data_IF_671495368428
#
_entry.id   IF_671495368428
#
_cell.length_a   1.000
_cell.length_b   1.000
_cell.length_c   1.000
_cell.angle_alpha   90.00
_cell.angle_beta   90.00
_cell.angle_gamma   90.00
#
_symmetry.space_group_name_H-M   'P 1'
#
loop_
_entity.id
_entity.type
_entity.pdbx_description
1 polymer ?
#
# COMPACT_ATOMS: atom_id res chain seq x y z
N UNK A 1 -0.08 -21.22 0.63
CA UNK A 1 0.47 -22.73 1.91
C UNK A 1 -0.79 -23.83 1.16
N UNK A 2 -1.91 -24.04 1.03
CA UNK A 2 -3.02 -24.63 1.42
C UNK A 2 -2.85 -25.36 -0.82
N UNK A 3 -2.54 -23.85 -1.68
CA UNK A 3 -1.98 -24.38 -2.88
C UNK A 3 -1.18 -25.29 -3.36
N UNK A 4 0.39 -25.05 -2.06
CA UNK A 4 0.85 -26.05 -2.33
C UNK A 4 0.59 -26.94 -2.05
N UNK A 5 0.13 -27.49 -0.66
CA UNK A 5 -0.24 -28.89 -0.39
C UNK A 5 -0.81 -29.55 -1.06
N UNK A 6 -2.27 -28.98 -1.30
CA UNK A 6 -3.76 -29.69 -2.50
C UNK A 6 -3.32 -29.69 -3.76
N UNK A 7 -2.54 -28.61 -4.25
CA UNK A 7 -2.39 -28.87 -5.57
C UNK A 7 -1.15 -28.91 -6.12
N UNK A 8 -0.46 -28.58 -5.74
CA UNK A 8 1.18 -29.39 -5.97
C UNK A 8 1.70 -30.28 -5.26
N UNK A 9 1.20 -31.04 -4.25
CA UNK A 9 1.64 -31.74 -3.62
C UNK A 9 2.62 -31.85 -2.84
N UNK A 10 3.36 -30.23 -2.88
CA UNK A 10 4.83 -29.94 -2.62
C UNK A 10 4.38 -29.64 -0.80
N UNK A 11 6.05 -29.34 -0.20
CA UNK A 11 5.88 -29.00 1.22
C UNK A 11 6.29 -27.45 1.27
N UNK A 12 6.80 -26.73 0.31
CA UNK A 12 6.76 -25.26 0.61
C UNK A 12 6.00 -24.79 1.43
N UNK A 13 6.19 -23.53 2.23
CA UNK A 13 5.39 -22.88 3.43
C UNK A 13 5.98 -21.84 3.56
N UNK A 14 6.65 -20.75 3.14
CA UNK A 14 7.88 -19.86 3.33
C UNK A 14 7.39 -18.93 2.43
N UNK A 15 6.47 -17.68 3.33
CA UNK A 15 6.71 -16.75 2.33
C UNK A 15 7.59 -15.49 2.24
N UNK A 16 8.04 -14.71 1.32
CA UNK A 16 8.82 -13.85 1.55
C UNK A 16 8.08 -12.61 1.50
N UNK A 17 7.90 -11.67 2.83
CA UNK A 17 7.27 -10.21 2.57
C UNK A 17 8.75 -9.21 2.38
N UNK A 18 7.85 -7.82 2.06
CA UNK A 18 9.25 -7.08 2.42
C UNK A 18 9.61 -6.36 3.70
N UNK A 19 10.54 -5.32 4.26
CA UNK A 19 11.18 -4.93 5.11
C UNK A 19 10.18 -3.67 5.13
N UNK A 20 9.99 -3.28 6.25
CA UNK A 20 8.77 -1.98 6.36
C UNK A 20 7.66 -2.12 5.99
N UNK A 21 6.89 -2.94 5.01
CA UNK A 21 5.84 -3.41 4.58
C UNK A 21 4.52 -3.50 5.95
N UNK A 22 3.54 -3.71 5.67
CA UNK A 22 2.17 -3.17 6.47
C UNK A 22 1.38 -4.21 5.79
N UNK A 23 0.62 -5.53 6.51
CA UNK A 23 -0.07 -5.95 5.68
C UNK A 23 -1.59 -6.46 6.55
N UNK A 24 -1.41 -6.35 7.76
CA UNK A 24 -2.78 -5.98 8.90
C UNK A 24 -1.89 -6.22 10.35
N UNK A 25 -2.94 -6.56 11.38
CA UNK A 25 -3.20 -6.74 12.40
C UNK A 25 -3.57 -7.83 12.93
N UNK A 26 -3.92 -9.16 12.01
CA UNK A 26 -4.23 -10.49 12.86
C UNK A 26 -2.87 -11.02 13.28
N UNK A 27 -2.89 -12.11 13.53
CA UNK A 27 -1.49 -12.96 13.61
C UNK A 27 -0.88 -12.64 13.02
N UNK A 28 -1.61 -13.76 11.61
CA UNK A 28 -0.51 -13.54 10.68
C UNK A 28 0.30 -12.71 9.80
N UNK A 29 -1.21 -11.60 9.47
CA UNK A 29 -0.68 -10.71 9.35
C UNK A 29 0.29 -9.36 9.95
N UNK A 30 0.26 -9.59 11.05
CA UNK A 30 1.36 -9.29 11.92
C UNK A 30 2.66 -9.53 11.79
N UNK A 31 2.44 -10.95 11.51
CA UNK A 31 3.68 -11.73 10.98
C UNK A 31 4.59 -11.41 10.10
N UNK A 32 3.53 -11.18 8.84
CA UNK A 32 3.97 -11.01 7.74
C UNK A 32 4.39 -9.32 7.60
N UNK A 33 3.56 -8.24 8.32
CA UNK A 33 4.48 -6.97 8.45
C UNK A 33 5.94 -7.02 8.63
N UNK A 34 6.69 -5.74 8.23
CA UNK A 34 8.08 -5.96 8.36
C UNK A 34 8.55 -4.94 9.00
N UNK A 35 7.73 -4.29 10.06
CA UNK A 35 8.09 -3.41 11.11
C UNK A 35 8.05 -3.84 12.30
N UNK A 36 8.98 -3.93 12.90
CA UNK A 36 9.27 -4.95 14.21
C UNK A 36 8.44 -4.48 15.40
N UNK A 37 8.01 -2.96 15.56
CA UNK A 37 7.24 -1.92 16.21
C UNK A 37 5.89 -2.59 16.20
N UNK A 38 5.37 -3.50 15.20
CA UNK A 38 4.05 -4.22 15.23
C UNK A 38 3.90 -5.02 15.54
N UNK A 39 4.78 -6.16 16.26
CA UNK A 39 5.57 -7.36 15.94
C UNK A 39 5.14 -7.32 17.89
N UNK A 40 5.96 -6.60 18.31
CA UNK A 40 5.89 -6.64 19.47
C UNK A 40 5.09 -6.73 20.60
N UNK A 41 5.04 -8.13 21.18
CA UNK A 41 3.89 -8.53 22.71
C UNK A 41 2.99 -9.58 21.87
N UNK A 42 2.93 -10.06 20.86
CA UNK A 42 2.37 -10.85 20.00
C UNK A 42 3.30 -12.22 19.62
N UNK A 43 4.61 -12.62 19.89
CA UNK A 43 4.98 -13.61 20.41
C UNK A 43 4.30 -14.64 21.25
N UNK A 44 4.36 -15.99 20.76
CA UNK A 44 5.14 -16.68 19.36
C UNK A 44 4.38 -16.05 18.27
N UNK A 45 4.90 -15.34 17.33
CA UNK A 45 4.53 -15.46 15.73
C UNK A 45 4.33 -16.93 14.76
N UNK A 46 3.51 -16.83 13.56
CA UNK A 46 3.48 -17.87 12.84
C UNK A 46 4.60 -18.10 12.20
N UNK A 47 5.02 -19.44 12.21
CA UNK A 47 6.12 -19.55 11.18
C UNK A 47 5.98 -19.23 9.92
N UNK A 48 7.38 -19.65 8.92
CA UNK A 48 7.59 -19.31 7.55
C UNK A 48 7.08 -17.79 6.70
N UNK A 49 7.26 -16.95 7.98
CA UNK A 49 7.47 -15.26 6.88
C UNK A 49 8.61 -14.85 7.29
N UNK A 50 9.55 -14.20 6.20
CA UNK A 50 10.55 -14.13 6.20
C UNK A 50 10.65 -12.71 5.77
N UNK A 51 11.30 -11.90 5.99
CA UNK A 51 11.60 -10.41 5.69
C UNK A 51 13.04 -10.08 4.31
N UNK A 52 12.79 -9.33 4.00
CA UNK A 52 14.40 -8.71 2.71
C UNK A 52 13.88 -7.63 2.10
N UNK A 53 14.48 -6.39 1.98
CA UNK A 53 14.73 -4.97 1.78
C UNK A 53 13.55 -5.08 0.35
N UNK A 54 13.05 -3.74 0.37
CA UNK A 54 11.82 -3.78 -0.50
C UNK A 54 12.80 -3.27 -1.54
N UNK A 55 12.62 -3.63 -2.92
CA UNK A 55 13.24 -3.21 -4.01
C UNK A 55 14.72 -3.51 -4.07
N UNK A 56 15.32 -4.51 -3.67
CA UNK A 56 16.55 -4.84 -3.12
C UNK A 56 16.73 -6.45 -4.15
N UNK A 57 16.72 -6.55 -5.35
CA UNK A 57 16.75 -8.06 -5.85
C UNK A 57 17.88 -8.95 -5.59
N UNK A 58 19.13 -8.55 -5.11
CA UNK A 58 20.23 -9.37 -4.98
C UNK A 58 19.46 -9.96 -3.78
N UNK A 59 19.45 -9.13 -2.85
CA UNK A 59 19.30 -9.41 -1.48
C UNK A 59 17.49 -10.50 -1.79
N UNK A 60 16.72 -10.23 -2.27
CA UNK A 60 15.81 -11.20 -2.71
C UNK A 60 16.23 -12.45 -3.59
N UNK A 61 16.92 -12.53 -4.13
CA UNK A 61 17.55 -13.42 -5.09
C UNK A 61 18.52 -14.80 -4.01
N UNK A 62 18.84 -13.93 -3.18
CA UNK A 62 19.54 -14.47 -2.13
C UNK A 62 19.00 -15.18 -1.34
N UNK A 63 17.74 -14.75 -1.31
CA UNK A 63 16.74 -14.99 0.07
C UNK A 63 15.50 -16.17 -0.47
N UNK A 64 15.43 -16.34 -1.55
CA UNK A 64 14.69 -17.36 -2.34
C UNK A 64 15.42 -18.92 -1.80
N UNK A 65 14.73 -19.63 -1.62
CA UNK A 65 15.21 -21.27 -1.23
C UNK A 65 13.95 -22.32 -1.50
N UNK A 66 14.22 -23.30 -1.20
CA UNK A 66 13.86 -24.46 -1.35
C UNK A 66 12.56 -24.70 -0.45
N UNK A 67 12.44 -23.92 0.78
CA UNK A 67 10.95 -24.03 1.29
C UNK A 67 10.18 -22.43 0.97
N UNK A 68 10.49 -21.80 0.23
CA UNK A 68 9.81 -20.25 -0.66
C UNK A 68 8.99 -21.00 -1.15
N UNK A 69 7.83 -20.84 -0.98
CA UNK A 69 6.31 -20.43 -1.98
C UNK A 69 5.95 -19.49 -2.50
N UNK A 70 5.66 -17.91 -2.21
CA UNK A 70 5.73 -16.84 -2.59
C UNK A 70 6.55 -16.18 -2.22
N UNK A 71 5.76 -14.55 -2.77
CA UNK A 71 7.08 -13.53 -2.32
C UNK A 71 5.14 -12.73 -1.92
N UNK A 72 4.92 -11.69 -1.43
CA UNK A 72 3.85 -10.75 -0.53
C UNK A 72 5.01 -9.52 -0.63
N UNK A 73 4.37 -8.32 -1.37
CA UNK A 73 4.46 -7.43 -1.84
C UNK A 73 3.24 -6.00 -1.94
N UNK A 74 3.45 -5.10 -1.21
CA UNK A 74 2.85 -3.55 -1.78
C UNK A 74 3.63 -3.33 -2.65
N UNK A 75 2.74 -2.90 -4.29
CA UNK A 75 3.07 -2.35 -5.25
C UNK A 75 3.45 -1.22 -4.85
N UNK A 76 3.05 -0.34 -4.01
CA UNK A 76 4.03 0.60 -3.55
C UNK A 76 3.76 0.79 -2.09
N UNK A 77 4.53 0.71 -0.57
CA UNK A 77 4.94 0.46 0.71
C UNK A 77 3.79 2.02 1.35
N UNK A 78 2.63 1.67 1.51
CA UNK A 78 2.02 2.96 2.25
C UNK A 78 2.46 3.43 3.92
N UNK A 79 2.62 2.35 4.75
CA UNK A 79 3.21 2.54 5.81
C UNK A 79 4.23 2.59 6.00
N UNK A 80 5.28 2.49 5.24
CA UNK A 80 6.71 2.27 4.83
C UNK A 80 7.17 3.57 4.67
N UNK A 81 6.58 4.74 4.54
CA UNK A 81 6.81 6.13 3.72
C UNK A 81 6.41 6.55 2.74
N UNK A 82 5.42 5.26 1.96
CA UNK A 82 5.37 5.91 0.32
C UNK A 82 6.21 5.53 -0.10
N UNK A 83 6.83 4.60 -0.44
CA UNK A 83 8.03 3.93 -0.95
C UNK A 83 7.67 3.21 -1.98
N UNK A 84 7.95 4.34 -3.67
CA UNK A 84 7.78 3.71 -5.43
C UNK A 84 8.76 3.02 -5.35
N UNK A 85 9.05 1.53 -5.65
CA UNK A 85 9.88 0.78 -5.98
C UNK A 85 10.32 1.41 -7.90
N UNK A 86 11.42 0.87 -8.45
CA UNK A 86 11.48 1.33 -9.67
C UNK A 86 10.87 0.81 -10.72
N UNK A 87 10.58 1.17 -11.70
CA UNK A 87 9.42 0.43 -12.61
C UNK A 87 9.47 -0.92 -13.35
N UNK A 88 11.21 -1.16 -13.06
CA UNK A 88 11.18 -2.73 -13.52
C UNK A 88 11.69 -3.81 -12.49
N UNK A 89 10.74 -3.33 -11.17
CA UNK A 89 10.95 -4.16 -9.85
C UNK A 89 9.77 -5.18 -10.19
N UNK A 90 8.70 -4.78 -10.08
CA UNK A 90 7.80 -5.10 -10.43
C UNK A 90 7.01 -6.83 -11.50
N UNK A 91 7.77 -6.65 -12.73
CA UNK A 91 8.24 -6.86 -13.68
C UNK A 91 9.66 -8.14 -13.45
N UNK A 92 10.69 -7.87 -12.62
CA UNK A 92 11.58 -8.78 -12.30
C UNK A 92 10.59 -9.42 -11.14
N UNK A 93 9.83 -9.25 -9.75
CA UNK A 93 9.40 -9.64 -9.21
C UNK A 93 8.15 -11.20 -10.02
N UNK A 94 7.58 -10.86 -10.51
CA UNK A 94 6.69 -11.80 -11.73
C UNK A 94 7.69 -12.64 -12.64
N UNK A 95 8.78 -12.59 -13.51
CA UNK A 95 10.06 -13.21 -13.87
C UNK A 95 10.74 -14.25 -12.70
N UNK A 96 10.46 -13.79 -11.74
CA UNK A 96 11.54 -14.46 -10.76
C UNK A 96 10.26 -15.68 -10.18
N UNK A 97 9.40 -15.20 -10.21
CA UNK A 97 8.33 -16.06 -9.71
C UNK A 97 7.72 -17.33 -10.33
N UNK A 98 7.79 -16.52 -11.87
CA UNK A 98 7.31 -17.44 -13.26
C UNK A 98 8.54 -18.98 -12.88
N UNK A 99 9.80 -18.38 -13.40
CA UNK A 99 11.41 -18.91 -12.90
C UNK A 99 11.13 -20.37 -11.54
N UNK A 100 11.15 -19.73 -10.63
CA UNK A 100 11.34 -20.18 -9.76
C UNK A 100 9.75 -21.27 -9.10
N UNK A 101 9.06 -21.20 -10.06
CA UNK A 101 7.62 -21.37 -9.59
C UNK A 101 7.21 -21.02 -8.58
N UNK A 102 7.50 -19.77 -7.82
CA UNK A 102 6.55 -19.05 -6.54
C UNK A 102 5.48 -18.56 -7.18
N UNK A 103 4.53 -18.25 -5.84
CA UNK A 103 3.07 -17.53 -6.21
C UNK A 103 3.74 -16.00 -5.97
N UNK A 104 3.22 -15.25 -6.99
CA UNK A 104 3.51 -13.46 -6.64
C UNK A 104 1.92 -12.76 -6.05
N UNK A 105 2.22 -12.95 -4.63
CA UNK A 105 1.14 -11.99 -4.18
C UNK A 105 1.00 -10.35 -3.91
N UNK A 106 0.01 -9.82 -4.20
CA UNK A 106 0.03 -8.09 -4.28
C UNK A 106 -0.85 -8.16 -3.10
N UNK A 107 -0.38 -7.05 -2.18
CA UNK A 107 -1.24 -6.01 -1.21
C UNK A 107 -1.71 -4.95 -2.02
N UNK A 108 -2.89 -4.56 -2.11
CA UNK A 108 -3.51 -3.54 -3.23
C UNK A 108 -4.31 -2.63 -1.90
N UNK A 109 -4.35 -3.27 -0.57
CA UNK A 109 -5.12 -2.77 0.29
C UNK A 109 -5.25 -1.31 0.56
N UNK A 110 -4.23 -0.84 0.26
CA UNK A 110 -3.76 0.65 0.60
C UNK A 110 -4.20 1.65 -0.79
N UNK A 111 -3.42 0.99 -1.74
CA UNK A 111 -2.61 1.49 -2.88
C UNK A 111 -3.83 0.97 -4.49
N UNK A 112 -4.57 0.06 -4.35
CA UNK A 112 -5.84 -0.21 -5.05
C UNK A 112 -6.74 0.49 -5.37
N UNK A 113 -7.67 0.29 -5.87
CA UNK A 113 -9.51 0.87 -5.83
C UNK A 113 -9.14 1.99 -5.91
N UNK A 114 -8.43 2.74 -7.47
CA UNK A 114 -8.29 4.17 -8.43
C UNK A 114 -7.16 4.73 -7.51
N UNK A 115 -6.73 4.59 -6.18
CA UNK A 115 -5.58 5.55 -5.64
C UNK A 115 -4.55 5.78 -6.44
N UNK A 116 -3.86 4.83 -7.27
CA UNK A 116 -3.23 5.46 -7.90
C UNK A 116 -3.06 6.09 -8.99
N UNK A 117 -5.02 6.05 -9.70
CA UNK A 117 -5.11 6.68 -10.96
C UNK A 117 -5.42 5.32 -11.82
N UNK A 118 -4.94 4.25 -11.63
CA UNK A 118 -5.55 2.93 -12.42
C UNK A 118 -6.50 2.03 -11.39
N UNK A 119 -7.38 1.27 -11.78
CA UNK A 119 -8.11 0.82 -10.83
C UNK A 119 -7.38 -0.19 -9.78
N UNK A 120 -6.02 -0.49 -10.25
CA UNK A 120 -4.74 -1.15 -9.38
C UNK A 120 -3.56 -0.59 -9.60
N UNK A 121 -2.86 -0.63 -8.52
CA UNK A 121 -1.61 0.02 -9.05
C UNK A 121 -0.54 -0.84 -9.62
N UNK A 122 -0.60 -2.02 -9.76
CA UNK A 122 0.33 -2.77 -10.33
C UNK A 122 0.07 -2.80 -12.04
N UNK A 123 -1.16 -2.36 -12.80
CA UNK A 123 -1.58 -1.73 -14.14
C UNK A 123 -0.56 -1.69 -15.35
N UNK A 124 0.13 -0.09 -14.46
CA UNK A 124 1.06 0.25 -15.79
C UNK A 124 2.38 -0.19 -15.48
N UNK A 125 2.30 -1.14 -14.70
CA UNK A 125 3.61 -2.52 -15.02
C UNK A 125 3.83 -3.10 -15.97
N UNK A 126 2.63 -3.53 -16.42
CA UNK A 126 2.41 -4.78 -17.06
C UNK A 126 1.98 -5.83 -16.91
N UNK A 127 2.28 -5.91 -15.45
CA UNK A 127 2.38 -7.47 -15.00
C UNK A 127 1.01 -7.56 -13.85
N UNK A 128 0.47 -9.19 -13.78
CA UNK A 128 -0.69 -9.51 -13.19
C UNK A 128 0.28 -10.79 -11.59
N UNK A 129 -0.47 -10.50 -10.74
CA UNK A 129 -0.27 -11.00 -9.50
C UNK A 129 -1.15 -12.46 -9.61
N UNK A 130 -0.63 -13.70 -9.05
CA UNK A 130 -1.17 -14.94 -8.77
C UNK A 130 -2.12 -14.98 -7.88
N UNK A 131 -2.35 -14.10 -6.88
CA UNK A 131 -3.21 -13.62 -5.74
C UNK A 131 -3.20 -11.93 -5.35
N UNK A 132 -4.23 -11.45 -5.13
CA UNK A 132 -4.21 -9.95 -5.10
C UNK A 132 -5.20 -9.75 -3.58
N UNK A 133 -4.99 -9.14 -2.62
CA UNK A 133 -5.90 -8.94 -1.61
C UNK A 133 -5.99 -7.25 -1.30
N UNK A 134 -7.70 -6.96 -1.15
CA UNK A 134 -8.08 -5.84 -1.17
C UNK A 134 -9.10 -5.56 -0.04
N UNK A 135 -8.82 -4.34 0.24
CA UNK A 135 -10.30 -3.66 1.20
C UNK A 135 -10.04 -2.35 1.10
N UNK A 136 -10.44 -1.65 2.38
CA UNK A 136 -10.25 0.04 2.65
C UNK A 136 -11.12 1.17 1.42
N UNK A 137 -10.66 0.97 0.82
CA UNK A 137 -11.53 2.15 -0.30
C UNK A 137 -12.57 0.86 -1.36
N UNK A 138 -12.61 -0.24 -1.12
CA UNK A 138 -13.17 -1.25 -1.69
C UNK A 138 -14.66 -1.13 -1.70
N UNK A 139 -15.64 -0.97 -0.87
CA UNK A 139 -16.93 -0.02 -0.19
C UNK A 139 -17.51 0.74 0.35
N UNK A 140 -16.21 2.03 -0.46
CA UNK A 140 -16.53 3.47 -0.16
C UNK A 140 -17.06 3.57 1.78
N UNK A 141 -16.32 2.77 2.46
CA UNK A 141 -16.08 3.11 4.01
C UNK A 141 -17.10 2.13 4.48
N UNK A 142 -17.99 1.25 3.99
CA UNK A 142 -17.96 -0.29 4.56
C UNK A 142 -17.26 -0.95 5.02
N UNK A 143 -16.80 -1.44 5.51
CA UNK A 143 -16.23 -2.85 5.77
C UNK A 143 -16.02 -3.73 5.13
N UNK A 144 -15.27 -4.37 4.31
CA UNK A 144 -15.08 -5.67 3.96
C UNK A 144 -13.28 -5.95 3.26
N UNK A 145 -13.69 -7.11 2.75
CA UNK A 145 -12.09 -7.33 2.38
C UNK A 145 -12.45 -8.23 1.35
N UNK A 146 -11.97 -8.50 0.13
CA UNK A 146 -11.49 -9.43 -0.88
C UNK A 146 -10.03 -10.08 -1.27
N UNK A 147 -9.84 -11.19 -1.14
CA UNK A 147 -9.05 -11.91 -1.97
C UNK A 147 -9.49 -12.51 -3.44
N UNK A 148 -8.55 -12.02 -4.48
CA UNK A 148 -8.66 -12.34 -5.48
C UNK A 148 -7.24 -13.30 -6.09
N UNK A 149 -7.42 -14.37 -6.53
CA UNK A 149 -6.97 -15.23 -7.25
C UNK A 149 -7.04 -15.79 -8.80
N UNK A 150 -6.02 -16.04 -9.47
CA UNK A 150 -5.83 -17.10 -10.89
C UNK A 150 -6.70 -18.50 -10.03
N UNK A 151 -7.78 -18.80 -11.51
CA UNK A 151 -8.44 -19.78 -11.58
C UNK A 151 -7.73 -20.95 -10.59
N UNK A 152 -6.69 -21.06 -10.96
CA UNK A 152 -5.56 -22.19 -11.12
C UNK A 152 -5.33 -22.25 -9.55
N UNK A 153 -4.75 -21.00 -8.59
CA UNK A 153 -4.88 -20.95 -7.51
C UNK A 153 -5.94 -20.70 -6.22
N UNK A 154 -7.06 -20.53 -6.59
CA UNK A 154 -8.52 -20.48 -6.50
C UNK A 154 -9.17 -22.06 -6.14
N UNK A 155 -8.83 -22.55 -6.98
CA UNK A 155 -9.01 -24.24 -6.96
C UNK A 155 -8.65 -24.74 -5.39
N UNK A 156 -7.48 -24.12 -4.61
CA UNK A 156 -7.33 -24.63 -3.65
C UNK A 156 -7.93 -24.67 -2.75
N UNK A 157 -9.36 -23.42 -2.94
CA UNK A 157 -10.44 -23.40 -1.93
C UNK A 157 -11.45 -24.62 -2.47
N UNK A 158 -11.69 -25.54 -1.41
CA UNK A 158 -13.18 -26.06 -1.60
C UNK A 158 -13.76 -26.14 -0.66
N UNK A 159 -15.34 -26.12 -0.93
CA UNK A 159 -16.09 -26.01 0.23
C UNK A 159 -15.89 -26.81 1.40
N UNK A 160 -16.28 -25.63 2.37
CA UNK A 160 -15.88 -25.63 3.94
C UNK A 160 -14.36 -26.09 4.63
N UNK A 161 -13.46 -25.75 2.93
CA UNK A 161 -12.08 -25.42 3.30
C UNK A 161 -11.81 -24.30 4.12
N UNK A 162 -12.61 -22.87 4.36
CA UNK A 162 -12.16 -21.78 5.24
C UNK A 162 -13.37 -20.93 4.98
N UNK A 163 -14.11 -20.30 5.99
CA UNK A 163 -15.16 -19.37 5.87
C UNK A 163 -14.79 -18.12 6.75
N UNK A 164 -15.49 -17.03 6.92
CA UNK A 164 -16.23 -16.26 7.50
C UNK A 164 -17.09 -16.06 7.18
N UNK A 165 -17.88 -15.62 9.16
CA UNK A 165 -19.22 -15.15 9.15
C UNK A 165 -19.80 -14.31 8.58
N UNK A 166 -19.15 -12.93 8.38
CA UNK A 166 -19.69 -11.88 7.70
C UNK A 166 -18.88 -11.49 6.11
N UNK A 167 -18.74 -12.68 5.61
CA UNK A 167 -17.83 -12.18 4.60
C UNK A 167 -18.85 -12.70 3.83
N UNK A 168 -19.02 -11.46 2.29
CA UNK A 168 -19.78 -11.25 1.12
C UNK A 168 -21.20 -11.05 1.95
N UNK A 169 -21.40 -10.67 2.88
CA UNK A 169 -23.05 -10.05 3.09
C UNK A 169 -23.23 -9.22 2.10
N UNK A 170 -24.61 -9.51 1.86
CA UNK A 170 -25.31 -8.60 0.85
C UNK A 170 -25.04 -7.08 1.10
N UNK A 171 -25.09 -6.51 2.22
CA UNK A 171 -25.07 -4.88 2.52
C UNK A 171 -23.66 -4.54 2.05
N UNK A 172 -22.37 -5.01 2.44
CA UNK A 172 -21.16 -4.75 2.18
C UNK A 172 -20.72 -5.27 0.56
N UNK A 173 -21.01 -6.06 0.44
CA UNK A 173 -21.32 -6.58 -1.48
C UNK A 173 -21.84 -5.61 -2.11
N UNK A 174 -22.88 -5.20 -1.90
CA UNK A 174 -23.88 -4.31 -2.66
C UNK A 174 -22.85 -2.74 -2.59
N UNK A 175 -22.59 -1.99 -1.22
CA UNK A 175 -21.78 -1.15 -1.41
C UNK A 175 -20.74 -1.06 -1.98
N UNK A 176 -19.67 -2.07 -1.98
CA UNK A 176 -18.44 -2.64 -3.28
C UNK A 176 -18.63 -2.45 -4.60
N UNK A 177 -19.98 -3.06 -4.84
CA UNK A 177 -20.37 -3.03 -6.37
C UNK A 177 -20.46 -1.42 -6.71
N UNK A 178 -21.29 -1.09 -5.90
CA UNK A 178 -21.61 0.57 -5.68
C UNK A 178 -20.45 1.49 -6.28
N UNK A 179 -19.75 1.42 -5.24
CA UNK A 179 -18.45 2.25 -4.93
C UNK A 179 -17.59 1.90 -6.61
N UNK A 180 -17.05 0.38 -6.45
CA UNK A 180 -16.65 0.54 -8.47
C UNK A 180 -17.41 0.81 -9.56
N UNK A 181 -18.62 0.45 -9.38
CA UNK A 181 -19.46 1.36 -10.62
C UNK A 181 -18.95 2.78 -10.63
N UNK A 182 -18.96 3.43 -10.07
CA UNK A 182 -19.13 5.13 -9.45
C UNK A 182 -17.33 4.98 -9.81
N UNK A 183 -16.38 4.45 -9.64
CA UNK A 183 -15.03 4.62 -9.67
C UNK A 183 -14.59 4.30 -11.27
N UNK A 184 -15.17 3.41 -12.07
CA UNK A 184 -15.42 2.94 -13.26
C UNK A 184 -16.07 3.77 -14.14
N UNK A 185 -17.00 4.15 -14.14
CA UNK A 185 -18.02 5.33 -14.74
C UNK A 185 -18.55 5.86 -14.51
N UNK A 186 -17.86 7.10 -13.80
CA UNK A 186 -18.19 8.22 -13.33
C UNK A 186 -16.57 9.32 -13.47
N UNK A 187 -15.85 8.08 -14.03
CA UNK A 187 -14.10 9.44 -14.64
C UNK A 187 -13.97 9.62 -12.98
N UNK A 188 -13.50 8.85 -12.12
CA UNK A 188 -12.80 9.21 -10.67
C UNK A 188 -11.71 8.77 -10.71
N UNK A 189 -11.16 7.94 -11.63
CA UNK A 189 -9.88 7.54 -12.34
C UNK A 189 -9.11 8.40 -12.90
N UNK A 190 -9.82 9.14 -14.10
CA UNK A 190 -9.33 9.98 -14.48
C UNK A 190 -9.32 11.51 -13.52
N UNK A 191 -10.25 11.51 -12.89
CA UNK A 191 -9.58 12.59 -11.03
C UNK A 191 -8.65 12.46 -10.90
N UNK A 192 -8.53 10.94 -10.49
CA UNK A 192 -6.86 10.97 -9.61
C UNK A 192 -5.92 11.09 -10.11
N UNK A 193 -5.84 10.65 -11.74
CA UNK A 193 -4.65 10.97 -12.47
C UNK A 193 -4.19 12.91 -11.99
N UNK A 194 -5.60 13.74 -12.73
CA UNK A 194 -5.59 14.76 -12.43
C UNK A 194 -4.92 15.23 -11.66
N UNK A 195 -6.40 15.17 -10.39
CA UNK A 195 -5.92 15.58 -8.85
C UNK A 195 -4.35 15.15 -8.59
N UNK A 196 -4.38 14.22 -8.68
CA UNK A 196 -2.91 13.46 -8.48
C UNK A 196 -1.74 14.20 -8.51
N UNK A 197 -1.57 14.33 -10.48
CA UNK A 197 -0.61 14.96 -10.59
C UNK A 197 -0.74 16.58 -10.27
N UNK A 198 -1.24 17.45 -9.92
CA UNK A 198 -1.50 18.68 -9.43
C UNK A 198 -1.00 18.96 -7.78
N UNK A 199 -1.59 18.08 -7.22
CA UNK A 199 -1.27 17.22 -5.66
C UNK A 199 0.59 17.67 -5.84
N UNK A 200 0.84 16.39 -6.47
CA UNK A 200 2.63 15.93 -6.52
C UNK A 200 3.18 17.68 -6.83
N UNK A 201 2.97 18.28 -7.91
CA UNK A 201 3.41 19.38 -8.26
C UNK A 201 3.71 20.48 -7.18
N UNK A 202 2.17 20.59 -6.55
CA UNK A 202 1.73 21.49 -5.40
C UNK A 202 3.05 21.43 -4.66
N UNK A 203 3.40 20.19 -3.87
CA UNK A 203 3.91 19.64 -2.76
C UNK A 203 5.69 19.33 -3.24
N UNK A 204 5.61 19.76 -4.24
CA UNK A 204 7.27 19.95 -4.92
C UNK A 204 7.30 20.80 -5.25
N UNK A 205 6.30 22.24 -5.14
CA UNK A 205 6.30 23.99 -5.17
C UNK A 205 6.65 24.16 -3.81
N UNK A 206 5.77 23.64 -2.72
CA UNK A 206 6.46 23.86 -1.53
C UNK A 206 7.58 23.29 -0.95
N UNK A 207 7.85 22.23 -1.33
CA UNK A 207 9.33 21.68 -1.35
C UNK A 207 10.62 22.56 -1.96
N UNK A 208 10.06 23.42 -2.93
CA UNK A 208 11.22 24.07 -3.23
C UNK A 208 11.35 25.35 -2.34
N UNK A 209 10.20 26.15 -1.31
CA UNK A 209 10.38 26.76 -0.35
C UNK A 209 10.74 26.45 0.87
N UNK A 210 10.99 25.26 1.32
CA UNK A 210 11.54 24.82 2.38
C UNK A 210 12.47 24.07 2.42
N UNK A 211 13.72 23.90 1.62
CA UNK A 211 14.64 22.99 1.29
C UNK A 211 15.37 22.35 2.34
N UNK A 212 15.88 23.03 3.22
CA UNK A 212 16.82 22.98 4.11
C UNK A 212 15.77 21.95 5.23
N UNK A 213 14.25 21.89 5.10
CA UNK A 213 13.09 20.68 5.59
C UNK A 213 12.57 19.64 4.84
N UNK A 214 12.76 19.61 3.68
CA UNK A 214 12.01 18.52 2.70
C UNK A 214 12.94 17.85 1.59
N UNK A 215 13.40 16.88 2.16
CA UNK A 215 14.59 15.95 1.02
C UNK A 215 14.00 15.70 0.20
N UNK A 216 12.68 14.89 -0.37
CA UNK A 216 12.03 14.63 -0.81
C UNK A 216 10.21 14.55 -1.16
N UNK A 217 9.88 14.22 -2.28
CA UNK A 217 8.48 14.60 -2.52
C UNK A 217 8.18 13.01 -3.18
N UNK A 218 7.62 12.17 -2.72
CA UNK A 218 6.88 10.56 -3.81
C UNK A 218 5.99 10.57 -3.88
N UNK A 219 5.55 9.50 -4.71
CA UNK A 219 3.99 8.68 -4.90
C UNK A 219 3.35 8.88 -6.35
N UNK A 220 2.46 8.46 -6.46
CA UNK A 220 1.70 7.94 -7.75
C UNK A 220 0.44 8.54 -7.25
N UNK A 221 -0.35 9.25 -8.35
CA UNK A 221 -1.73 9.06 -8.12
C UNK A 221 -2.19 10.34 -6.90
N UNK A 222 -3.32 9.73 -6.00
CA UNK A 222 -3.92 10.24 -4.61
C UNK A 222 -3.21 9.81 -3.29
N UNK A 223 -1.84 8.98 -3.42
CA UNK A 223 -1.10 8.28 -2.90
C UNK A 223 0.37 9.27 -2.93
N UNK A 224 0.40 10.15 -2.24
CA UNK A 224 1.65 11.08 -1.78
C UNK A 224 2.30 11.21 -0.05
N UNK A 225 3.86 12.14 -0.95
CA UNK A 225 4.47 11.92 0.77
C UNK A 225 5.34 13.16 0.53
N UNK A 226 5.87 13.50 1.42
CA UNK A 226 6.62 14.49 1.40
C UNK A 226 7.44 13.82 3.29
N UNK A 227 8.97 13.65 2.28
CA UNK A 227 9.67 13.56 3.45
C UNK A 227 10.42 14.79 3.94
N UNK A 228 10.24 14.84 5.20
CA UNK A 228 11.18 15.47 6.26
C UNK A 228 12.71 15.70 6.49
N UNK A 229 13.12 16.51 6.96
CA UNK A 229 14.48 16.36 7.91
C UNK A 229 14.72 16.18 9.09
N UNK A 230 13.15 16.34 9.16
CA UNK A 230 13.04 16.31 11.08
C UNK A 230 11.84 15.31 11.25
N UNK A 231 11.10 15.25 12.46
CA UNK A 231 10.00 14.99 12.97
C UNK A 231 9.08 15.70 12.37
N UNK A 232 8.25 14.88 11.29
CA UNK A 232 6.80 15.39 10.75
C UNK A 232 5.86 15.89 11.60
N UNK A 233 5.86 15.31 13.13
CA UNK A 233 4.51 15.36 13.75
C UNK A 233 4.27 16.88 14.41
N UNK A 234 5.25 17.40 14.66
CA UNK A 234 4.69 18.86 14.83
C UNK A 234 4.20 19.94 13.54
N UNK A 235 4.41 19.37 12.36
CA UNK A 235 3.62 19.81 10.93
C UNK A 235 2.28 19.45 10.59
N UNK A 236 1.96 17.90 11.34
CA UNK A 236 0.91 17.51 11.55
C UNK A 236 -0.22 18.33 12.54
N UNK A 237 0.31 18.24 13.71
CA UNK A 237 -0.39 19.11 14.75
C UNK A 237 -0.73 20.33 14.32
N UNK A 238 -0.12 21.17 13.68
CA UNK A 238 -0.17 22.98 12.82
C UNK A 238 -1.28 22.20 12.25
N UNK A 239 -1.11 21.58 11.08
CA UNK A 239 -2.07 21.14 10.10
C UNK A 239 -3.52 21.02 10.69
N UNK A 240 -3.46 20.37 11.50
CA UNK A 240 -4.63 19.94 12.06
C UNK A 240 -5.33 21.29 12.74
N UNK A 241 -4.61 21.84 13.81
CA UNK A 241 -5.12 22.77 14.54
C UNK A 241 -5.46 24.06 13.06
N UNK A 242 -5.13 23.88 11.95
CA UNK A 242 -5.51 24.66 10.76
C UNK A 242 -6.84 24.21 10.47
N UNK A 243 -7.27 22.67 10.51
CA UNK A 243 -7.92 22.47 10.18
C UNK A 243 -7.73 21.51 9.09
N UNK A 244 -6.44 20.96 8.45
CA UNK A 244 -6.07 20.06 7.59
C UNK A 244 -5.63 18.49 8.27
N UNK A 245 -6.24 17.53 7.67
CA UNK A 245 -5.85 16.00 8.44
C UNK A 245 -5.21 15.28 7.37
N UNK A 246 -4.07 14.98 7.65
CA UNK A 246 -2.78 14.35 6.76
C UNK A 246 -2.48 13.72 8.40
N UNK A 247 -2.01 12.93 8.19
CA UNK A 247 -0.38 12.04 9.05
C UNK A 247 0.88 11.86 8.71
N UNK A 248 1.69 11.43 10.08
CA UNK A 248 3.27 11.23 10.03
C UNK A 248 3.27 9.63 9.52
N UNK A 249 3.80 9.09 8.94
CA UNK A 249 4.44 7.69 8.86
C UNK A 249 6.13 7.69 8.37
N UNK A 250 6.36 6.88 9.73
CA UNK A 250 8.02 6.46 9.17
C UNK A 250 9.15 7.94 10.31
N UNK A 251 7.91 8.49 10.80
CA UNK A 251 8.74 9.27 11.62
C UNK A 251 8.95 10.67 10.92
N UNK A 252 9.08 10.35 10.07
CA UNK A 252 9.40 12.13 9.23
C UNK A 252 8.66 12.14 7.87
N UNK A 253 7.42 11.21 7.13
CA UNK A 253 7.22 11.45 6.25
C UNK A 253 5.67 11.63 6.42
N UNK A 254 5.65 13.28 5.93
CA UNK A 254 4.11 13.49 6.00
C UNK A 254 3.15 12.72 4.70
N UNK A 255 2.11 11.91 4.93
CA UNK A 255 1.40 11.18 3.74
C UNK A 255 0.09 11.92 3.34
N UNK A 256 -0.26 12.44 2.09
CA UNK A 256 -1.41 12.69 1.66
C UNK A 256 -2.17 11.53 0.93
N UNK A 257 -3.27 11.57 1.82
CA UNK A 257 -4.37 10.08 1.20
C UNK A 257 -5.65 11.00 1.00
N UNK A 258 -5.89 12.20 0.19
CA UNK A 258 -7.35 12.61 -0.15
C UNK A 258 -8.10 11.48 -0.57
N UNK A 259 -9.38 11.77 -0.65
CA UNK A 259 -10.57 11.30 -1.32
C UNK A 259 -10.37 11.06 -2.84
N UNK A 260 -10.75 10.25 -3.54
CA UNK A 260 -10.45 10.05 -4.55
C UNK A 260 -11.12 10.97 -5.39
N UNK A 261 -11.91 11.63 -5.22
CA UNK A 261 -13.13 12.87 -5.76
C UNK A 261 -12.62 14.37 -5.13
N UNK A 262 -11.23 14.47 -4.68
CA UNK A 262 -11.20 15.41 -4.48
C UNK A 262 -10.72 16.46 -5.58
N UNK A 263 -11.01 17.36 -5.24
CA UNK A 263 -10.64 18.62 -6.18
C UNK A 263 -9.48 19.58 -6.18
N UNK A 264 -9.49 19.88 -7.20
CA UNK A 264 -7.87 21.20 -7.08
C UNK A 264 -7.42 22.26 -6.58
N UNK A 265 -8.56 22.76 -6.23
CA UNK A 265 -9.03 23.98 -5.42
C UNK A 265 -9.07 23.42 -4.03
N UNK A 266 -9.50 21.79 -3.26
CA UNK A 266 -9.13 21.36 -2.14
C UNK A 266 -7.58 21.09 -2.17
N UNK A 267 -6.92 21.00 -2.84
CA UNK A 267 -5.53 20.61 -3.13
C UNK A 267 -4.97 21.91 -2.69
N UNK A 268 -5.58 22.93 -3.63
CA UNK A 268 -4.52 24.26 -3.64
C UNK A 268 -4.78 24.81 -1.54
N UNK A 269 -5.93 24.88 -1.38
CA UNK A 269 -6.55 24.90 0.05
C UNK A 269 -5.18 24.10 0.68
N UNK A 270 -5.23 22.68 1.23
CA UNK A 270 -4.25 22.14 1.04
C UNK A 270 -2.79 22.42 1.15
N UNK A 271 -2.20 22.73 0.60
CA UNK A 271 -1.18 23.13 0.23
C UNK A 271 -0.65 24.46 0.74
N UNK A 272 -1.63 25.71 0.76
CA UNK A 272 -1.74 26.57 1.21
C UNK A 272 -1.44 26.67 3.27
N UNK A 273 -2.17 25.39 3.86
CA UNK A 273 -1.80 24.69 4.89
C UNK A 273 -0.86 24.57 5.62
N UNK A 274 -0.62 23.82 4.31
CA UNK A 274 0.85 23.02 4.93
C UNK A 274 2.24 24.14 4.67
N UNK A 275 2.15 24.47 3.47
CA UNK A 275 3.09 25.56 3.67
C UNK A 275 3.47 26.55 4.88
N UNK A 276 2.22 27.50 5.19
CA UNK A 276 2.03 27.81 6.73
C UNK A 276 2.57 27.02 7.38
N UNK A 277 2.22 25.71 7.85
CA UNK A 277 2.72 24.99 8.80
C UNK A 277 4.31 24.39 9.09
N UNK A 278 4.72 23.90 7.78
CA UNK A 278 6.18 24.10 7.64
C UNK A 278 6.82 25.84 7.98
N UNK A 279 6.13 26.52 7.48
CA UNK A 279 7.19 28.18 7.77
C UNK A 279 7.39 28.50 9.63
N UNK A 280 5.86 27.90 10.04
CA UNK A 280 5.68 27.92 11.41
C UNK A 280 6.80 26.96 12.36
N UNK A 281 6.63 26.33 12.13
CA UNK A 281 7.00 25.14 12.98
C UNK A 281 8.87 25.47 13.17
N UNK A 282 9.66 26.28 12.30
CA UNK A 282 11.23 26.72 12.33
C UNK A 282 11.10 27.62 13.38
N UNK A 283 10.39 28.20 14.18
CA UNK A 283 10.48 29.15 15.19
C UNK A 283 10.28 28.56 16.79
N UNK A 284 10.15 27.63 17.06
CA UNK A 284 10.33 26.69 18.27
C UNK A 284 11.80 25.53 18.30
N UNK A 285 12.69 26.34 17.74
CA UNK A 285 13.82 25.37 17.62
C UNK A 285 15.15 26.39 18.32
N UNK A 286 14.88 27.39 19.24
CA UNK A 286 15.67 28.15 20.07
C UNK A 286 15.44 28.15 21.18
#
# INVERSE_FOLDING_TARGET
>A
RRYERDIRKGKRFEILAMENSFHGRTLATVTATGQEKFKKGFDPLVPGFRHVPFDDRDALLKAVGDETCAILVEPIQGEGGVICPGDDYLPFLRSLCDERELLLVFDEVQVGIGRTGTLFAYEPFGVAPDIMTLAKGLAGGIPIGATVATERVAAAFTPGSHASTFGGNPLAAAAGLAALEVILEEGVLENCRRSGLHLRQGLERVALRHPDRVREVRGRGLIQAMDLTGPGTPVVETCMSEGLLINCTAETVLRFLPPLIVTTEEVDEMLEILDRALSSTCQGAG
#
